data_IF_590339413513
#
_entry.id   IF_590339413513
#
_cell.length_a   1.000
_cell.length_b   1.000
_cell.length_c   1.000
_cell.angle_alpha   90.00
_cell.angle_beta   90.00
_cell.angle_gamma   90.00
#
_symmetry.space_group_name_H-M   'P 1'
#
loop_
_entity.id
_entity.type
_entity.pdbx_description
1 polymer ?
#
# COMPACT_ATOMS: atom_id res chain seq x y z
N UNK A 1 -36.45 10.43 53.76
CA UNK A 1 -35.21 9.44 53.00
C UNK A 1 -35.23 9.76 51.38
N UNK A 2 -35.00 11.15 50.72
CA UNK A 2 -34.73 10.92 49.08
C UNK A 2 -33.97 10.37 48.77
N UNK A 3 -34.09 9.44 48.22
CA UNK A 3 -33.35 8.85 46.88
C UNK A 3 -33.70 9.56 45.42
N UNK A 4 -31.53 10.34 45.26
CA UNK A 4 -31.37 11.13 44.07
C UNK A 4 -31.15 10.03 42.83
N UNK A 5 -31.95 9.84 42.34
CA UNK A 5 -31.62 8.86 40.77
C UNK A 5 -30.67 9.69 39.91
N UNK A 6 -29.62 9.62 39.60
CA UNK A 6 -28.47 10.06 39.26
C UNK A 6 -28.60 9.52 37.53
N UNK A 7 -29.46 10.31 36.83
CA UNK A 7 -29.74 10.30 34.82
C UNK A 7 -27.67 10.05 34.43
N UNK A 8 -26.95 8.86 34.80
CA UNK A 8 -26.07 8.56 33.85
C UNK A 8 -26.34 8.90 32.15
N UNK A 9 -25.91 9.63 31.58
CA UNK A 9 -26.15 9.79 30.39
C UNK A 9 -25.17 9.76 29.68
N UNK A 10 -25.43 8.22 28.51
CA UNK A 10 -24.36 7.70 28.36
C UNK A 10 -24.19 8.82 27.21
N UNK A 11 -23.38 9.75 26.92
CA UNK A 11 -22.70 9.75 26.39
C UNK A 11 -21.60 9.62 24.78
N UNK A 12 -22.73 8.74 24.39
CA UNK A 12 -22.25 8.73 22.97
C UNK A 12 -21.34 9.49 22.25
N UNK A 13 -20.00 8.98 22.50
CA UNK A 13 -18.74 9.89 21.59
C UNK A 13 -19.00 8.78 20.64
N UNK A 14 -19.73 8.99 19.90
CA UNK A 14 -19.72 8.89 18.46
C UNK A 14 -18.67 9.73 17.89
N UNK A 15 -17.37 9.08 17.94
CA UNK A 15 -16.36 10.33 17.39
C UNK A 15 -16.52 9.94 15.82
N UNK A 16 -17.79 10.52 15.46
CA UNK A 16 -17.63 10.38 13.63
C UNK A 16 -16.15 10.63 13.27
N UNK A 17 -15.29 9.26 13.08
CA UNK A 17 -14.41 9.43 12.39
C UNK A 17 -14.23 9.66 10.94
N UNK A 18 -13.92 11.20 10.69
CA UNK A 18 -13.82 11.48 9.56
C UNK A 18 -12.43 10.73 9.20
N UNK A 19 -13.08 9.86 8.31
CA UNK A 19 -11.67 8.83 8.01
C UNK A 19 -10.31 9.38 7.48
N UNK A 20 -9.47 8.71 8.32
CA UNK A 20 -8.12 9.52 7.75
C UNK A 20 -7.80 9.60 6.52
N UNK A 21 -7.17 10.39 6.02
CA UNK A 21 -6.67 10.73 4.13
C UNK A 21 -5.22 10.36 4.04
N UNK A 22 -5.11 9.78 2.93
CA UNK A 22 -4.07 9.34 2.24
C UNK A 22 -3.21 10.27 2.83
N UNK A 23 -2.07 9.93 2.89
CA UNK A 23 -1.00 10.41 2.80
C UNK A 23 -0.43 11.15 1.74
N UNK A 24 -0.55 10.87 0.88
CA UNK A 24 -0.87 11.20 -0.81
C UNK A 24 -1.65 10.45 -1.76
N UNK A 25 -1.82 10.94 -3.16
CA UNK A 25 -2.03 10.19 -4.05
C UNK A 25 -1.39 10.74 -5.43
N UNK A 26 -1.58 9.48 -6.07
CA UNK A 26 -1.14 9.68 -7.42
C UNK A 26 -2.41 9.50 -8.39
N UNK A 27 -2.45 10.16 -9.31
CA UNK A 27 -3.77 9.61 -10.30
C UNK A 27 -3.24 10.05 -11.82
N UNK A 28 -2.86 8.52 -12.44
CA UNK A 28 -2.41 8.04 -13.94
C UNK A 28 -3.86 8.73 -14.56
N UNK A 29 -3.39 8.81 -16.19
CA UNK A 29 -4.03 9.40 -17.32
C UNK A 29 -4.96 8.11 -17.55
N UNK A 30 -6.04 8.66 -18.01
CA UNK A 30 -6.86 7.64 -18.41
C UNK A 30 -6.59 6.69 -19.58
N UNK A 31 -6.28 5.66 -19.39
CA UNK A 31 -5.90 4.85 -21.02
C UNK A 31 -6.88 3.90 -21.42
N UNK A 32 -7.08 3.60 -22.77
CA UNK A 32 -8.11 2.71 -23.09
C UNK A 32 -7.89 1.44 -22.72
N UNK A 33 -9.17 0.88 -22.04
CA UNK A 33 -8.71 -0.84 -22.11
C UNK A 33 -9.22 -1.49 -22.73
N UNK A 34 -8.63 -3.02 -22.91
CA UNK A 34 -8.66 -3.68 -23.80
C UNK A 34 -9.79 -4.10 -24.20
N UNK A 35 -10.82 -4.31 -23.34
CA UNK A 35 -12.33 -4.59 -23.44
C UNK A 35 -13.24 -3.70 -23.83
N UNK A 36 -12.35 -2.19 -24.41
CA UNK A 36 -13.26 -0.99 -24.47
C UNK A 36 -13.46 0.03 -23.14
N UNK A 37 -14.19 1.27 -23.61
CA UNK A 37 -13.63 2.36 -22.07
C UNK A 37 -12.30 2.56 -22.26
N UNK A 38 -12.33 2.84 -21.07
CA UNK A 38 -10.61 3.55 -20.66
C UNK A 38 -10.93 3.39 -19.14
N UNK A 39 -9.57 3.27 -18.55
CA UNK A 39 -9.11 2.61 -17.11
C UNK A 39 -8.24 4.05 -16.84
N UNK A 40 -9.16 4.74 -15.51
CA UNK A 40 -7.79 5.93 -14.84
C UNK A 40 -7.56 5.12 -12.94
N UNK A 41 -6.30 4.89 -13.37
CA UNK A 41 -5.43 4.60 -12.35
C UNK A 41 -5.27 5.55 -11.10
N UNK A 42 -5.41 4.86 -9.59
CA UNK A 42 -5.34 6.64 -8.93
C UNK A 42 -4.55 5.16 -7.55
N UNK A 43 -3.59 5.39 -6.97
CA UNK A 43 -2.81 5.09 -6.17
C UNK A 43 -3.10 6.53 -5.11
N UNK A 44 -3.18 5.35 -4.04
CA UNK A 44 -3.46 6.34 -2.65
C UNK A 44 -2.46 5.59 -1.51
N UNK A 45 -1.77 6.34 -0.73
CA UNK A 45 -0.59 6.00 0.08
C UNK A 45 -0.64 6.18 1.39
N UNK A 46 -0.32 5.18 1.92
CA UNK A 46 -0.28 5.13 3.49
C UNK A 46 1.06 5.83 3.96
N UNK A 47 1.80 5.03 5.41
CA UNK A 47 1.69 3.92 5.67
C UNK A 47 0.28 3.75 6.67
N UNK A 48 -0.79 2.42 6.77
CA UNK A 48 -1.52 1.81 7.28
C UNK A 48 -1.12 1.00 8.36
N UNK A 49 -2.53 0.65 9.38
CA UNK A 49 -2.25 -0.43 10.14
C UNK A 49 -2.92 -1.50 9.41
N UNK A 50 -2.66 -2.50 8.92
CA UNK A 50 -3.52 -3.77 8.01
C UNK A 50 -4.94 -4.06 9.08
N UNK A 51 -5.78 -4.17 8.35
CA UNK A 51 -7.23 -4.63 8.70
C UNK A 51 -7.04 -6.11 9.11
N UNK A 52 -7.98 -6.73 9.94
CA UNK A 52 -8.03 -8.36 10.30
C UNK A 52 -7.62 -9.46 9.07
N UNK A 53 -8.28 -8.97 7.59
CA UNK A 53 -8.32 -9.69 6.70
C UNK A 53 -7.02 -9.45 6.29
N UNK A 54 -6.24 -8.16 5.54
CA UNK A 54 -5.10 -8.56 5.19
C UNK A 54 -3.87 -8.87 6.39
N UNK A 55 -4.61 -8.78 7.76
CA UNK A 55 -3.71 -9.42 8.42
C UNK A 55 -3.49 -10.95 8.35
N UNK A 56 -4.31 -11.27 7.82
CA UNK A 56 -4.12 -12.92 8.03
C UNK A 56 -3.89 -13.55 6.31
N UNK A 57 -4.37 -12.33 5.73
CA UNK A 57 -3.39 -12.94 4.30
C UNK A 57 -1.84 -12.97 4.43
N UNK A 58 -1.79 -12.10 5.61
CA UNK A 58 0.05 -11.82 5.57
C UNK A 58 0.27 -13.53 6.23
N UNK A 59 -0.25 -13.77 7.55
CA UNK A 59 0.03 -14.97 8.01
C UNK A 59 0.22 -15.97 7.08
N UNK A 60 -0.96 -15.76 6.24
CA UNK A 60 -0.89 -17.23 5.53
C UNK A 60 -0.09 -17.38 4.44
N UNK A 61 0.43 -16.27 4.25
CA UNK A 61 1.64 -15.88 3.55
C UNK A 61 2.91 -16.72 4.04
N UNK A 62 3.17 -15.76 5.49
CA UNK A 62 4.28 -16.29 6.23
C UNK A 62 4.09 -18.26 6.17
N UNK A 63 3.57 -18.31 6.33
CA UNK A 63 3.22 -19.90 6.68
C UNK A 63 3.55 -20.70 5.32
N UNK A 64 3.11 -20.40 4.56
CA UNK A 64 3.08 -20.90 3.30
C UNK A 64 4.47 -20.57 2.57
N UNK A 65 5.77 -19.44 2.59
CA UNK A 65 6.75 -19.91 2.66
C UNK A 65 7.34 -19.99 3.59
N UNK A 66 7.01 -20.73 4.50
CA UNK A 66 7.77 -21.31 6.07
C UNK A 66 8.71 -20.10 6.44
N UNK A 67 8.20 -18.69 6.50
CA UNK A 67 8.49 -17.70 7.73
C UNK A 67 7.90 -17.44 8.49
N UNK A 68 7.43 -18.17 9.78
CA UNK A 68 6.67 -17.65 10.56
C UNK A 68 7.43 -17.83 11.86
N UNK A 69 7.11 -16.71 12.62
CA UNK A 69 5.70 -16.73 12.44
C UNK A 69 5.73 -14.81 11.84
N UNK A 70 4.25 -14.24 11.82
CA UNK A 70 3.95 -12.87 11.14
C UNK A 70 4.32 -11.93 12.29
N UNK A 71 5.39 -11.18 12.09
CA UNK A 71 5.92 -10.34 12.85
C UNK A 71 5.13 -8.77 12.74
N UNK A 72 5.07 -8.66 11.51
CA UNK A 72 4.30 -7.20 11.55
C UNK A 72 3.37 -7.00 10.12
N UNK A 73 2.51 -6.32 9.66
CA UNK A 73 1.69 -5.79 8.41
C UNK A 73 1.61 -4.66 8.08
N UNK A 74 1.99 -4.03 6.90
CA UNK A 74 1.88 -2.74 7.05
C UNK A 74 1.19 -2.35 5.87
N UNK A 75 0.12 -1.86 5.55
CA UNK A 75 -0.79 -1.21 4.39
C UNK A 75 -0.07 -0.31 3.91
N UNK A 76 0.66 -0.31 2.46
CA UNK A 76 1.44 0.48 1.67
C UNK A 76 0.76 1.49 0.96
N UNK A 77 -0.37 0.78 0.54
CA UNK A 77 -0.89 1.93 -0.96
C UNK A 77 -1.97 0.84 -1.37
N UNK A 78 -3.27 1.55 -1.61
CA UNK A 78 -4.21 1.23 -2.33
C UNK A 78 -4.16 1.71 -3.61
N UNK A 79 -4.16 0.23 -4.66
CA UNK A 79 -4.49 0.97 -6.12
C UNK A 79 -5.70 0.58 -6.40
N UNK A 80 -6.46 1.68 -6.83
CA UNK A 80 -7.85 2.04 -7.50
C UNK A 80 -7.74 1.73 -8.71
N UNK A 81 -8.39 1.19 -9.71
CA UNK A 81 -8.90 0.92 -11.07
C UNK A 81 -10.16 1.66 -11.56
N UNK A 82 -10.46 2.75 -11.84
CA UNK A 82 -11.57 3.35 -12.15
C UNK A 82 -12.19 3.07 -13.96
N UNK A 83 -13.07 2.23 -14.27
CA UNK A 83 -12.94 2.09 -15.49
C UNK A 83 -14.09 2.77 -15.83
N UNK A 84 -14.44 3.62 -17.00
CA UNK A 84 -15.78 4.19 -17.85
C UNK A 84 -16.19 3.81 -18.69
N UNK A 85 -17.40 3.31 -19.80
CA UNK A 85 -17.17 2.68 -20.78
C UNK A 85 -18.76 2.70 -21.12
N UNK A 86 -19.27 1.59 -22.07
CA UNK A 86 -20.72 1.32 -22.20
C UNK A 86 -21.03 -0.26 -22.13
N UNK A 87 -22.13 -0.69 -21.25
CA UNK A 87 -22.99 -1.89 -21.44
C UNK A 87 -23.91 -2.01 -21.85
N UNK A 88 -24.64 -2.52 -23.62
CA UNK A 88 -25.55 -2.42 -24.05
C UNK A 88 -25.67 -1.08 -24.59
N UNK A 89 -25.06 -0.38 -25.02
CA UNK A 89 -24.91 1.10 -25.32
C UNK A 89 -25.08 2.27 -24.43
N UNK A 90 -26.10 1.48 -23.15
CA UNK A 90 -25.48 2.83 -22.15
C UNK A 90 -24.26 3.05 -21.35
N UNK A 91 -23.67 4.43 -20.92
CA UNK A 91 -23.17 4.54 -20.06
C UNK A 91 -22.60 3.51 -18.47
N UNK A 92 -21.50 3.00 -18.53
CA UNK A 92 -21.20 2.17 -17.74
C UNK A 92 -19.88 2.52 -16.89
N UNK A 93 -19.96 2.56 -15.36
CA UNK A 93 -18.88 2.34 -14.25
C UNK A 93 -18.61 1.20 -14.08
N UNK A 94 -17.27 0.77 -13.73
CA UNK A 94 -16.96 -0.11 -12.53
C UNK A 94 -15.78 0.62 -12.20
N UNK A 95 -15.42 -0.59 -11.35
CA UNK A 95 -14.02 -0.29 -10.50
C UNK A 95 -13.17 -1.49 -9.15
N UNK A 96 -12.18 -1.52 -9.17
CA UNK A 96 -11.99 -2.10 -8.15
C UNK A 96 -10.50 -1.50 -7.47
N UNK A 97 -10.05 -2.25 -5.90
CA UNK A 97 -8.92 -1.45 -4.97
C UNK A 97 -8.04 -2.93 -4.80
N UNK A 98 -6.73 -2.61 -4.73
CA UNK A 98 -5.52 -3.71 -4.57
C UNK A 98 -4.88 -2.70 -3.44
N UNK A 99 -5.65 -3.72 -2.18
CA UNK A 99 -4.43 -3.36 -1.06
C UNK A 99 -2.95 -3.92 -1.15
N UNK A 100 -1.68 -2.76 -1.23
CA UNK A 100 -0.70 -3.44 -0.93
C UNK A 100 0.03 -3.18 -0.03
N UNK A 101 0.27 -4.76 0.52
CA UNK A 101 0.66 -5.20 1.69
C UNK A 101 2.04 -5.38 2.29
N UNK A 102 3.00 -5.08 2.76
CA UNK A 102 4.33 -5.49 3.44
C UNK A 102 4.56 -6.36 4.40
N UNK A 103 4.29 -7.57 4.10
CA UNK A 103 4.04 -8.82 5.45
C UNK A 103 5.59 -9.03 5.70
N UNK A 104 5.76 -8.80 6.88
CA UNK A 104 6.92 -9.04 7.91
C UNK A 104 7.21 -10.17 8.58
N UNK A 105 7.25 -11.12 7.79
CA UNK A 105 7.58 -12.49 7.96
C UNK A 105 8.91 -12.66 9.04
N UNK A 106 9.37 -13.75 9.69
CA UNK A 106 10.27 -13.87 9.93
C UNK A 106 11.71 -14.42 8.97
N UNK A 107 11.46 -13.43 7.90
CA UNK A 107 12.68 -13.56 7.12
C UNK A 107 14.24 -13.31 7.44
N UNK A 108 14.79 -14.05 6.94
CA UNK A 108 16.31 -13.76 7.30
C UNK A 108 16.60 -12.99 6.61
N UNK A 109 17.85 -11.92 6.99
CA UNK A 109 18.89 -10.93 5.86
C UNK A 109 19.04 -11.47 5.28
N UNK A 110 19.50 -11.06 4.01
CA UNK A 110 20.04 -11.20 2.83
C UNK A 110 21.30 -10.93 3.26
N UNK A 111 22.87 -11.15 2.55
CA UNK A 111 23.97 -11.06 2.60
C UNK A 111 24.72 -10.01 1.55
N UNK A 112 23.88 -9.55 0.63
CA UNK A 112 23.59 -9.17 -0.22
C UNK A 112 23.18 -7.82 -0.69
N UNK A 113 23.24 -7.34 0.66
CA UNK A 113 21.86 -6.20 0.30
C UNK A 113 22.64 -4.74 -0.69
N UNK A 114 23.80 -5.29 -0.69
CA UNK A 114 24.49 -3.74 -1.36
C UNK A 114 24.39 -4.13 -2.90
N UNK A 115 25.02 -5.35 -3.41
CA UNK A 115 24.56 -5.60 -4.75
C UNK A 115 22.78 -5.58 -5.41
N UNK A 116 22.23 -5.96 -4.69
CA UNK A 116 20.50 -5.42 -4.75
C UNK A 116 20.15 -3.85 -4.87
N UNK A 117 20.59 -3.88 -4.10
CA UNK A 117 20.95 -1.92 -4.83
C UNK A 117 21.73 -1.19 -5.82
N UNK A 118 22.50 -1.77 -5.80
CA UNK A 118 23.29 -1.24 -7.06
C UNK A 118 22.32 -1.62 -8.48
N UNK A 119 22.20 -2.99 -8.18
CA UNK A 119 21.19 -3.40 -9.31
C UNK A 119 20.10 -3.08 -9.90
N UNK A 120 19.39 -2.25 -8.84
CA UNK A 120 17.99 -1.27 -8.30
C UNK A 120 18.22 0.08 -9.41
N UNK A 121 19.77 0.75 -9.10
CA UNK A 121 20.15 1.34 -9.25
C UNK A 121 20.43 1.97 -10.87
N UNK A 122 21.18 0.67 -11.42
CA UNK A 122 21.48 0.64 -12.56
C UNK A 122 20.35 0.80 -13.56
N UNK A 123 19.70 -0.23 -12.96
CA UNK A 123 18.32 -0.53 -14.05
C UNK A 123 17.51 0.47 -13.82
N UNK A 124 16.78 0.88 -12.56
CA UNK A 124 15.21 1.89 -12.35
C UNK A 124 15.22 2.42 -13.76
N UNK A 125 15.99 3.13 -14.61
CA UNK A 125 15.48 4.19 -15.60
C UNK A 125 15.15 3.02 -16.70
N UNK A 126 15.34 2.01 -16.90
CA UNK A 126 14.64 1.55 -17.87
C UNK A 126 13.42 0.65 -17.26
N UNK A 127 13.69 -0.25 -15.92
CA UNK A 127 12.33 -0.21 -15.45
C UNK A 127 11.09 1.02 -15.07
N UNK A 128 11.44 2.23 -15.37
CA UNK A 128 10.88 3.11 -15.46
C UNK A 128 9.93 3.20 -16.53
N UNK A 129 10.49 3.00 -17.41
CA UNK A 129 10.15 3.12 -18.87
C UNK A 129 9.19 1.88 -19.67
N UNK A 130 9.67 0.77 -18.98
CA UNK A 130 8.32 -0.62 -18.69
C UNK A 130 7.41 0.06 -18.07
N UNK A 131 7.23 0.31 -16.82
CA UNK A 131 6.42 0.58 -16.12
C UNK A 131 5.37 1.60 -17.05
N UNK A 132 6.18 3.23 -17.36
CA UNK A 132 5.28 3.86 -17.81
C UNK A 132 4.72 3.70 -19.55
N UNK A 133 5.18 2.12 -20.22
CA UNK A 133 4.54 1.86 -21.18
C UNK A 133 2.49 0.96 -20.92
N UNK A 134 3.00 0.82 -19.66
CA UNK A 134 1.26 -0.23 -18.94
C UNK A 134 0.66 1.30 -18.41
N UNK A 135 1.02 2.06 -17.53
CA UNK A 135 0.38 2.66 -16.57
C UNK A 135 0.81 3.96 -16.83
N UNK A 136 1.00 4.72 -17.87
CA UNK A 136 1.79 6.27 -18.43
C UNK A 136 2.48 6.83 -17.66
N UNK A 137 3.33 7.95 -17.64
CA UNK A 137 4.54 8.41 -17.33
C UNK A 137 4.69 8.06 -15.95
N UNK A 138 5.58 7.16 -15.16
CA UNK A 138 6.10 6.97 -14.01
C UNK A 138 6.26 8.37 -13.50
N UNK A 139 5.55 8.98 -12.25
CA UNK A 139 4.87 10.04 -11.15
C UNK A 139 6.81 10.91 -11.07
N UNK A 140 6.56 11.77 -11.04
CA UNK A 140 7.80 12.70 -10.88
C UNK A 140 7.20 14.03 -10.29
N UNK A 141 8.13 14.83 -9.29
CA UNK A 141 7.73 16.23 -9.43
C UNK A 141 8.79 17.21 -10.04
N UNK A 142 8.72 18.14 -10.13
CA UNK A 142 9.08 19.12 -11.13
C UNK A 142 10.79 18.56 -11.27
N UNK A 143 11.53 18.60 -10.43
CA UNK A 143 12.73 18.24 -10.34
C UNK A 143 13.22 16.87 -10.39
N UNK A 144 12.40 16.23 -9.86
CA UNK A 144 13.08 14.60 -10.10
C UNK A 144 11.47 13.28 -10.20
N UNK A 145 12.01 12.13 -10.99
CA UNK A 145 11.18 11.27 -10.71
C UNK A 145 10.78 10.63 -9.16
N UNK A 146 9.91 10.05 -8.86
CA UNK A 146 9.67 9.73 -7.28
C UNK A 146 10.29 8.31 -7.55
N UNK A 147 10.94 7.98 -6.19
CA UNK A 147 11.60 7.04 -5.84
C UNK A 147 10.39 5.93 -6.22
N UNK A 148 10.67 4.32 -6.85
CA UNK A 148 10.26 3.43 -6.51
C UNK A 148 10.71 2.46 -5.37
N UNK A 149 9.57 2.32 -4.48
CA UNK A 149 10.21 1.41 -3.29
C UNK A 149 9.47 0.17 -3.20
N UNK A 150 10.07 -0.54 -2.72
CA UNK A 150 10.02 -1.95 -2.99
C UNK A 150 9.26 -3.15 -1.45
N UNK A 151 7.69 -3.49 -2.49
CA UNK A 151 7.30 -3.54 -1.77
C UNK A 151 7.64 -4.49 -0.60
N UNK A 152 8.55 -5.81 -1.38
CA UNK A 152 9.08 -6.58 -0.42
C UNK A 152 10.39 -6.48 -0.08
N UNK A 153 10.67 -5.78 1.28
CA UNK A 153 12.02 -5.54 1.40
C UNK A 153 13.50 -6.38 0.67
N UNK A 154 14.15 -5.62 0.69
CA UNK A 154 15.41 -5.79 -0.67
C UNK A 154 16.48 -6.71 0.59
N UNK A 155 16.51 -6.22 1.48
CA UNK A 155 17.22 -6.69 3.22
C UNK A 155 16.84 -8.18 3.46
N UNK A 156 15.48 -8.26 2.88
CA UNK A 156 14.93 -9.53 3.68
C UNK A 156 14.72 -10.22 2.20
N UNK A 157 15.06 -10.11 1.03
CA UNK A 157 14.80 -11.07 -0.21
C UNK A 157 14.32 -10.66 -1.04
N UNK A 158 13.81 -9.58 -1.19
CA UNK A 158 13.29 -8.87 -2.17
C UNK A 158 13.56 -8.85 -3.37
N UNK A 159 13.18 -9.12 -4.66
CA UNK A 159 13.64 -8.78 -6.03
C UNK A 159 14.00 -7.65 -6.58
N UNK A 160 14.92 -7.27 -6.54
CA UNK A 160 15.32 -5.45 -7.03
C UNK A 160 14.08 -5.03 -8.00
N UNK A 161 14.12 -6.10 -9.32
CA UNK A 161 13.61 -5.63 -10.84
C UNK A 161 12.21 -6.63 -10.70
N UNK A 162 11.46 -7.43 -9.72
CA UNK A 162 10.50 -7.79 -10.07
C UNK A 162 9.25 -6.75 -10.62
N UNK A 163 8.50 -6.44 -11.29
CA UNK A 163 7.02 -5.55 -11.43
C UNK A 163 6.35 -5.37 -10.84
N UNK A 164 6.16 -6.45 -9.69
CA UNK A 164 5.07 -6.47 -8.96
C UNK A 164 5.70 -6.21 -7.60
N UNK A 165 7.08 -6.30 -7.45
CA UNK A 165 7.69 -5.44 -6.05
C UNK A 165 7.79 -4.21 -6.28
N UNK A 166 7.95 -3.72 -6.94
CA UNK A 166 8.15 -1.98 -7.10
C UNK A 166 6.96 -1.28 -7.19
N UNK A 167 6.86 -0.13 -6.74
CA UNK A 167 5.75 1.07 -6.92
C UNK A 167 5.89 2.19 -6.50
N UNK A 168 5.36 3.10 -7.62
CA UNK A 168 6.48 5.04 -7.52
C UNK A 168 5.68 5.38 -6.07
N UNK A 169 6.45 5.98 -4.76
CA UNK A 169 6.11 6.45 -4.13
C UNK A 169 6.67 7.51 -3.80
N UNK A 170 5.56 8.95 -3.65
CA UNK A 170 6.05 10.35 -3.51
C UNK A 170 7.06 10.10 -2.34
N UNK A 171 8.33 11.37 -2.27
CA UNK A 171 9.71 11.14 -1.59
C UNK A 171 9.27 11.42 0.01
N UNK A 172 8.48 12.01 -0.02
CA UNK A 172 7.93 11.98 1.84
C UNK A 172 7.54 11.01 2.21
N UNK A 173 6.37 10.24 1.49
CA UNK A 173 6.12 9.40 2.14
C UNK A 173 6.82 8.17 1.89
N UNK A 174 7.80 7.73 0.95
CA UNK A 174 8.88 6.82 0.92
C UNK A 174 9.58 6.58 2.27
N UNK A 175 10.01 8.10 2.38
CA UNK A 175 11.17 8.32 3.47
C UNK A 175 10.05 7.73 4.89
N UNK A 176 8.80 8.19 5.14
CA UNK A 176 8.47 7.80 6.28
C UNK A 176 8.32 5.70 5.98
N UNK A 177 7.59 4.97 4.75
CA UNK A 177 7.96 4.08 4.61
C UNK A 177 8.95 3.08 5.07
N UNK A 178 10.38 3.71 4.75
CA UNK A 178 11.31 3.47 4.87
C UNK A 178 12.13 3.35 6.47
N UNK A 179 11.56 4.02 7.13
CA UNK A 179 11.77 3.90 8.51
C UNK A 179 10.67 3.00 9.24
N UNK A 180 9.44 2.72 8.39
CA UNK A 180 8.43 2.06 8.82
C UNK A 180 8.86 0.23 8.88
N UNK A 181 9.68 -0.01 7.85
CA UNK A 181 9.77 -1.26 7.90
C UNK A 181 11.22 -1.85 9.08
N UNK A 182 11.98 -1.59 9.57
CA UNK A 182 13.15 -2.25 10.46
C UNK A 182 12.05 -1.94 11.85
N UNK A 183 10.89 -1.09 12.12
CA UNK A 183 9.96 -1.55 13.17
C UNK A 183 9.12 -2.72 13.36
N UNK A 184 9.08 -2.95 11.47
CA UNK A 184 7.78 -4.07 11.13
C UNK A 184 8.35 -5.51 11.87
N UNK A 185 9.54 -5.56 11.37
CA UNK A 185 9.94 -6.54 11.80
C UNK A 185 10.57 -6.91 13.10
N UNK A 186 10.18 -5.67 14.25
CA UNK A 186 10.33 -6.47 15.27
C UNK A 186 8.76 -5.93 15.67
N UNK A 187 8.87 -7.10 16.67
CA UNK A 187 7.72 -8.33 16.82
C UNK A 187 6.70 -7.28 18.30
N UNK A 188 7.65 -7.01 18.61
CA UNK A 188 6.69 -5.36 19.55
C UNK A 188 6.09 -4.09 19.24
N UNK A 189 6.40 -4.16 17.83
CA UNK A 189 5.79 -3.00 17.03
C UNK A 189 4.72 -2.54 16.68
N UNK A 190 4.04 -1.46 16.96
CA UNK A 190 3.00 -1.31 16.03
C UNK A 190 2.38 -1.90 15.23
N UNK A 191 2.72 -2.17 13.89
CA UNK A 191 2.65 -2.88 13.04
C UNK A 191 1.79 -4.73 13.43
N UNK A 192 1.99 -5.17 14.45
CA UNK A 192 1.43 -6.34 14.56
C UNK A 192 -0.28 -6.02 15.38
N UNK A 193 -0.45 -4.55 15.59
CA UNK A 193 -2.11 -4.35 16.15
C UNK A 193 -3.13 -4.59 14.47
N UNK A 194 -4.15 -4.55 14.61
CA UNK A 194 -5.17 -4.91 13.50
C UNK A 194 -5.63 -3.05 13.49
N UNK A 195 -5.84 -3.34 11.91
CA UNK A 195 -6.25 -1.57 11.77
C UNK A 195 -7.23 -1.30 11.22
N UNK A 196 -8.49 -0.51 10.82
CA UNK A 196 -9.46 -0.69 10.63
C UNK A 196 -9.86 -1.53 9.14
N UNK A 197 -11.09 -1.74 9.00
CA UNK A 197 -11.26 -2.06 7.18
C UNK A 197 -10.97 -1.39 6.20
N UNK A 198 -11.28 0.10 6.26
CA UNK A 198 -10.89 1.11 5.66
C UNK A 198 -9.96 1.84 6.30
N UNK A 199 -8.66 2.24 5.64
CA UNK A 199 -8.13 3.61 6.87
C UNK A 199 -7.94 4.95 5.95
N UNK A 200 -8.76 4.72 4.74
CA UNK A 200 -9.00 5.93 4.75
C UNK A 200 -10.72 6.50 3.99
N UNK A 201 -10.86 7.55 3.69
CA UNK A 201 -11.64 7.86 2.66
C UNK A 201 -11.42 8.70 1.60
N UNK A 202 -11.93 8.70 0.61
CA UNK A 202 -11.71 9.56 -0.82
C UNK A 202 -12.54 9.58 -1.63
#
# INVERSE_FOLDING_TARGET
>A
MSLLLALGGCGSATVSAVGAKPSAKWVGPSIPSPAGGTVQTTIYYGPWLCSAALMARCERRCVAEGHVPLLGCIWLADIKGDWQGRFMALPAAAGGRLAVTHCCCDYPKVSDLKHRRETWEDARKTFRRQWSSEFGDWPKTETAHWPGHHIFDLAHGGAPLAPDNVIPVPPGVHHVINSAYPACYDAAGKWRAVGPERPYVD
#
